data_IF_424049784712
#
_entry.id   IF_424049784712
#
_cell.length_a   1.000
_cell.length_b   1.000
_cell.length_c   1.000
_cell.angle_alpha   90.00
_cell.angle_beta   90.00
_cell.angle_gamma   90.00
#
_symmetry.space_group_name_H-M   'P 1'
#
loop_
_entity.id
_entity.type
_entity.pdbx_description
1 polymer ?
#
# COMPACT_ATOMS: atom_id res chain seq x y z
N UNK A 1 13.37 20.68 3.13
CA UNK A 1 12.55 19.99 4.79
C UNK A 1 13.69 19.50 5.73
N UNK A 2 14.09 19.89 6.61
CA UNK A 2 15.15 19.09 7.62
C UNK A 2 15.66 17.92 7.63
N UNK A 3 16.37 17.53 7.38
CA UNK A 3 16.76 15.80 7.70
C UNK A 3 15.95 15.07 8.78
N UNK A 4 15.93 15.69 9.75
CA UNK A 4 15.42 15.26 11.22
C UNK A 4 13.43 14.91 10.49
N UNK A 5 12.72 16.10 10.12
CA UNK A 5 11.54 15.83 9.45
C UNK A 5 11.22 14.86 8.54
N UNK A 6 12.36 14.77 7.67
CA UNK A 6 12.13 13.87 6.65
C UNK A 6 12.29 12.53 7.07
N UNK A 7 13.09 12.15 8.11
CA UNK A 7 13.46 10.92 8.71
C UNK A 7 11.45 10.87 9.50
N UNK A 8 11.09 11.70 10.14
CA UNK A 8 9.89 11.77 10.99
C UNK A 8 8.63 11.30 10.07
N UNK A 9 8.85 11.59 8.91
CA UNK A 9 7.79 11.94 7.45
C UNK A 9 7.75 10.26 7.26
N UNK A 10 8.76 9.86 6.44
CA UNK A 10 9.28 8.49 6.18
C UNK A 10 8.78 7.65 7.37
N UNK A 11 8.99 7.39 8.17
CA UNK A 11 9.31 6.66 9.29
C UNK A 11 7.33 6.34 9.62
N UNK A 12 6.57 7.41 9.87
CA UNK A 12 5.57 7.11 9.88
C UNK A 12 4.60 6.84 8.66
N UNK A 13 5.36 7.35 7.29
CA UNK A 13 4.44 7.21 6.14
C UNK A 13 4.60 5.25 5.77
N UNK A 14 6.04 5.32 6.29
CA UNK A 14 5.85 3.16 6.40
C UNK A 14 5.00 2.94 7.38
N UNK A 15 5.26 3.21 8.51
CA UNK A 15 4.08 2.61 9.74
C UNK A 15 2.83 2.63 8.36
N UNK A 16 2.05 3.59 8.21
CA UNK A 16 0.90 3.61 7.85
C UNK A 16 1.07 2.77 6.23
N UNK A 17 1.90 2.74 5.45
CA UNK A 17 1.94 1.31 4.47
C UNK A 17 1.55 0.17 4.49
N UNK A 18 2.28 0.01 5.71
CA UNK A 18 2.56 -1.26 6.66
C UNK A 18 0.71 -1.17 7.20
N UNK A 19 0.09 -0.65 8.29
CA UNK A 19 -0.92 -0.77 8.07
C UNK A 19 -1.99 -1.14 6.76
N UNK A 20 -1.62 -0.74 5.82
CA UNK A 20 -2.18 -0.33 4.47
C UNK A 20 -2.51 -1.94 4.19
N UNK A 21 -1.48 -2.24 4.41
CA UNK A 21 -1.20 -4.22 3.71
C UNK A 21 -1.71 -4.74 4.45
N UNK A 22 -2.06 -4.42 5.88
CA UNK A 22 -2.10 -5.36 6.69
C UNK A 22 -3.87 -5.80 6.95
N UNK A 23 -4.69 -4.13 6.62
CA UNK A 23 -6.23 -4.30 7.03
C UNK A 23 -6.56 -4.69 5.65
N UNK A 24 -5.45 -4.52 4.39
CA UNK A 24 -6.68 -4.73 3.10
C UNK A 24 -6.31 -6.27 3.07
N UNK A 25 -5.48 -7.22 3.76
CA UNK A 25 -5.88 -8.64 3.58
C UNK A 25 -6.85 -9.01 4.77
N UNK A 26 -6.57 -8.25 5.78
CA UNK A 26 -7.58 -8.94 6.94
C UNK A 26 -9.22 -8.56 6.41
N UNK A 27 -9.40 -7.56 5.74
CA UNK A 27 -10.79 -6.85 5.43
C UNK A 27 -11.15 -7.67 4.15
N UNK A 28 -10.30 -8.69 3.22
CA UNK A 28 -10.66 -9.12 1.50
C UNK A 28 -10.58 -10.63 2.71
N UNK A 29 -10.05 -11.37 3.37
CA UNK A 29 -10.02 -12.63 4.29
C UNK A 29 -11.75 -12.81 4.93
N UNK A 30 -11.77 -11.51 5.51
CA UNK A 30 -13.13 -11.31 6.05
C UNK A 30 -14.49 -11.64 4.91
N UNK A 31 -14.48 -11.33 3.86
CA UNK A 31 -15.43 -10.70 3.02
C UNK A 31 -15.33 -12.36 1.90
N UNK A 32 -14.11 -12.91 2.10
CA UNK A 32 -14.05 -14.55 1.62
C UNK A 32 -14.98 -15.59 2.49
N UNK A 33 -14.04 -15.53 3.97
CA UNK A 33 -15.38 -16.26 4.96
C UNK A 33 -16.52 -16.18 4.60
N UNK A 34 -17.24 -14.68 4.57
CA UNK A 34 -18.55 -14.69 3.73
C UNK A 34 -19.00 -15.02 2.79
N UNK A 35 -18.15 -15.24 1.77
CA UNK A 35 -18.99 -15.42 0.60
C UNK A 35 -18.72 -14.40 -0.35
N UNK A 36 -18.03 -13.02 -0.35
CA UNK A 36 -18.56 -11.87 -0.89
C UNK A 36 -17.04 -11.33 -1.32
N UNK A 37 -16.12 -12.29 -1.29
CA UNK A 37 -14.96 -11.72 -1.84
C UNK A 37 -14.89 -11.48 -3.47
N UNK A 38 -15.13 -10.13 -3.80
CA UNK A 38 -15.17 -10.07 -5.67
C UNK A 38 -13.79 -9.25 -5.76
N UNK A 39 -12.94 -10.33 -5.46
CA UNK A 39 -11.25 -9.94 -5.79
C UNK A 39 -10.70 -11.08 -6.07
N UNK A 40 -9.95 -11.28 -7.22
CA UNK A 40 -9.69 -12.25 -7.51
C UNK A 40 -7.92 -12.82 -6.42
N UNK A 41 -7.70 -13.92 -5.97
CA UNK A 41 -6.70 -14.31 -4.86
C UNK A 41 -5.35 -14.09 -5.25
N UNK A 42 -5.36 -14.07 -6.56
CA UNK A 42 -3.99 -13.88 -7.26
C UNK A 42 -3.70 -12.12 -7.13
N UNK A 43 -4.25 -11.50 -6.94
CA UNK A 43 -4.03 -10.18 -6.48
C UNK A 43 -4.35 -9.75 -5.44
N UNK A 44 -5.13 -10.88 -4.33
CA UNK A 44 -4.71 -10.15 -3.03
C UNK A 44 -3.27 -10.88 -2.54
N UNK A 45 -3.31 -11.67 -3.11
CA UNK A 45 -1.68 -12.64 -2.66
C UNK A 45 -0.57 -11.68 -3.26
N UNK A 46 -0.58 -11.35 -4.63
CA UNK A 46 0.32 -9.89 -5.24
C UNK A 46 0.70 -8.51 -4.54
N UNK A 47 -0.71 -8.18 -4.30
CA UNK A 47 -1.04 -7.09 -3.10
C UNK A 47 0.00 -7.30 -1.54
N UNK A 48 -0.35 -8.49 -0.86
CA UNK A 48 -0.03 -8.80 0.45
C UNK A 48 1.74 -9.26 0.27
N UNK A 49 2.04 -10.36 -0.86
CA UNK A 49 3.39 -10.62 -0.71
C UNK A 49 4.31 -9.52 -0.92
N UNK A 50 3.97 -8.44 -2.44
CA UNK A 50 4.97 -7.84 -2.58
C UNK A 50 4.85 -6.32 -1.60
N UNK A 51 3.83 -6.15 -0.77
CA UNK A 51 3.86 -5.51 0.41
C UNK A 51 4.44 -5.59 1.60
N UNK A 52 5.01 -7.19 1.78
CA UNK A 52 5.66 -7.90 2.64
C UNK A 52 7.09 -7.41 2.16
N UNK A 53 7.20 -7.72 1.21
CA UNK A 53 8.83 -7.87 0.80
C UNK A 53 9.38 -6.30 0.61
N UNK A 54 8.04 -5.18 0.10
CA UNK A 54 8.24 -3.82 0.00
C UNK A 54 8.87 -3.52 1.33
N UNK A 55 8.26 -4.01 2.65
CA UNK A 55 8.28 -3.18 3.81
C UNK A 55 10.02 -4.05 4.31
N UNK A 56 9.91 -4.77 4.06
CA UNK A 56 11.33 -5.92 4.76
C UNK A 56 12.62 -5.24 3.95
N UNK A 57 12.31 -4.93 2.51
CA UNK A 57 13.06 -4.22 1.83
C UNK A 57 13.48 -3.09 2.10
N UNK A 58 12.29 -2.03 2.72
CA UNK A 58 12.33 -0.70 2.63
C UNK A 58 13.28 0.00 4.36
N UNK A 59 12.83 -0.96 4.99
CA UNK A 59 13.20 -0.93 6.70
C UNK A 59 14.56 -1.07 6.47
N UNK A 60 14.90 -2.49 5.79
CA UNK A 60 16.07 -2.69 5.85
C UNK A 60 17.25 -1.73 5.09
N UNK A 61 17.02 -1.10 3.99
CA UNK A 61 17.40 0.01 3.54
C UNK A 61 17.63 1.16 4.12
N UNK A 62 16.38 1.67 4.51
CA UNK A 62 16.82 2.96 5.74
C UNK A 62 17.61 2.78 6.69
N UNK A 63 17.66 1.49 7.71
CA UNK A 63 18.42 0.96 8.92
C UNK A 63 19.96 0.81 8.49
N UNK A 64 20.09 0.19 7.39
CA UNK A 64 21.69 -0.22 7.04
C UNK A 64 22.71 1.39 6.50
N UNK A 65 23.47 1.09 6.89
CA UNK A 65 24.86 2.23 6.47
C UNK A 65 24.94 1.94 4.58
N UNK A 66 25.43 3.23 4.09
CA UNK A 66 25.84 3.25 2.91
C UNK A 66 26.76 1.92 2.40
N UNK A 67 27.29 1.36 3.11
CA UNK A 67 28.92 0.80 3.12
C UNK A 67 28.37 -0.94 2.76
N UNK A 68 27.04 -1.04 3.62
CA UNK A 68 26.86 -2.26 3.56
C UNK A 68 25.49 -2.53 2.33
N UNK A 69 25.74 -4.20 1.94
CA UNK A 69 24.94 -4.28 0.85
C UNK A 69 23.52 -3.84 0.80
N UNK A 70 23.06 -3.97 2.20
CA UNK A 70 21.09 -3.53 2.11
C UNK A 70 21.17 -1.91 2.38
N UNK A 71 21.75 -1.12 2.44
CA UNK A 71 21.90 0.59 2.61
C UNK A 71 21.89 0.46 0.97
N UNK A 72 22.66 -0.19 0.20
CA UNK A 72 23.15 -0.12 -0.73
C UNK A 72 21.61 0.26 -2.36
N UNK A 73 21.89 1.69 -3.17
CA UNK A 73 21.11 2.33 -4.20
C UNK A 73 20.22 1.14 -4.61
N UNK A 74 20.63 -0.55 -5.04
CA UNK A 74 19.92 -1.36 -5.59
C UNK A 74 18.89 -1.63 -4.96
N UNK A 75 19.03 -1.55 -3.67
CA UNK A 75 17.60 -2.04 -2.25
C UNK A 75 17.05 -1.04 -2.18
N UNK A 76 17.25 0.51 -2.31
CA UNK A 76 16.22 1.07 -2.29
C UNK A 76 15.38 1.45 -3.65
N UNK A 77 15.84 1.24 -4.37
CA UNK A 77 15.55 0.82 -5.92
C UNK A 77 14.33 0.20 -6.09
N UNK A 78 14.73 -1.29 -5.47
CA UNK A 78 14.31 -2.33 -5.31
C UNK A 78 12.84 -2.01 -4.33
N UNK A 79 12.89 -1.52 -3.42
CA UNK A 79 12.02 -1.54 -2.28
C UNK A 79 10.75 -0.62 -2.63
N UNK A 80 11.56 0.20 -3.53
CA UNK A 80 10.60 1.92 -3.93
C UNK A 80 9.64 1.18 -5.08
N UNK A 81 10.64 0.47 -5.89
CA UNK A 81 9.57 -0.14 -7.06
C UNK A 81 8.89 -1.34 -6.38
N UNK A 82 8.68 -1.86 -5.48
CA UNK A 82 8.19 -2.65 -4.89
C UNK A 82 6.74 -2.47 -4.53
N UNK A 83 7.06 -0.91 -3.94
CA UNK A 83 5.94 -0.07 -3.65
C UNK A 83 4.76 0.80 -4.19
N UNK A 84 5.25 0.76 -5.24
CA UNK A 84 4.63 1.01 -6.61
C UNK A 84 4.22 -0.06 -7.18
N UNK A 85 4.50 -1.17 -7.25
CA UNK A 85 3.76 -2.34 -7.13
C UNK A 85 2.55 -2.61 -6.30
N UNK A 86 2.55 -2.55 -4.87
CA UNK A 86 1.41 -2.78 -4.09
C UNK A 86 0.52 -1.92 -4.14
N UNK A 87 1.11 -0.39 -4.32
CA UNK A 87 0.08 0.66 -4.67
C UNK A 87 -0.58 0.63 -6.00
N UNK A 88 -0.01 0.02 -7.02
CA UNK A 88 -1.18 -0.35 -8.48
C UNK A 88 -2.10 -1.76 -8.15
N UNK A 89 -1.16 -2.69 -7.35
CA UNK A 89 -2.33 -3.75 -6.63
C UNK A 89 -3.69 -3.39 -6.04
N UNK A 90 -3.29 -2.06 -4.84
CA UNK A 90 -4.12 -1.75 -4.27
C UNK A 90 -5.32 -0.85 -5.35
N UNK A 91 -4.92 -0.20 -6.00
CA UNK A 91 -5.68 0.56 -7.12
C UNK A 91 -6.47 -0.33 -7.70
N UNK A 92 -6.08 -1.20 -8.19
CA UNK A 92 -6.72 -2.61 -8.68
C UNK A 92 -7.99 -3.15 -8.00
N UNK A 93 -7.32 -3.19 -6.96
CA UNK A 93 -8.42 -3.81 -5.67
C UNK A 93 -9.46 -2.64 -5.49
N UNK A 94 -9.30 -1.48 -5.62
CA UNK A 94 -10.25 -0.74 -5.62
C UNK A 94 -11.58 -0.88 -7.03
N UNK A 95 -11.37 -1.48 -8.24
CA UNK A 95 -11.77 -1.66 -8.82
C UNK A 95 -13.40 -2.34 -8.91
N UNK A 96 -13.62 -2.90 -7.92
CA UNK A 96 -14.40 -3.37 -7.56
C UNK A 96 -15.72 -2.61 -7.32
N UNK A 97 -14.88 -1.31 -6.54
CA UNK A 97 -16.34 -0.53 -5.51
C UNK A 97 -16.55 0.59 -7.49
N UNK A 98 -16.12 0.28 -8.43
CA UNK A 98 -16.78 0.88 -9.54
C UNK A 98 -18.31 0.25 -9.90
N UNK A 99 -19.01 1.67 -10.33
CA UNK A 99 -20.42 1.24 -10.35
C UNK A 99 -20.25 0.69 -11.68
N UNK A 100 -20.91 -0.89 -11.65
CA UNK A 100 -21.36 -1.65 -12.88
C UNK A 100 -22.86 -0.93 -13.13
N UNK A 101 -22.96 -0.79 -14.28
CA UNK A 101 -23.86 0.48 -15.35
C UNK A 101 -24.61 -0.80 -15.70
N UNK A 102 -25.72 -1.10 -14.66
CA UNK A 102 -26.19 -2.52 -15.06
C UNK A 102 -27.97 -1.81 -14.31
N UNK A 103 -29.06 -1.81 -14.94
CA UNK A 103 -30.37 -1.31 -14.94
C UNK A 103 -31.19 -1.86 -13.40
N UNK A 104 -30.75 -2.78 -12.74
CA UNK A 104 -31.00 -3.53 -11.88
C UNK A 104 -29.94 -3.99 -10.56
N UNK A 105 -28.95 -2.28 -10.49
CA UNK A 105 -27.81 -2.48 -9.18
C UNK A 105 -28.86 -2.08 -7.91
N UNK A 106 -29.41 -2.87 -7.20
CA UNK A 106 -29.48 -2.89 -6.17
C UNK A 106 -29.04 -1.65 -5.14
N UNK A 107 -29.78 -0.70 -4.18
CA UNK A 107 -28.83 0.32 -3.66
C UNK A 107 -28.43 -0.64 -2.49
N UNK A 108 -27.65 -0.97 -2.32
CA UNK A 108 -26.89 -1.65 -0.97
C UNK A 108 -26.30 -0.03 -0.15
N UNK A 109 -27.39 0.42 0.40
CA UNK A 109 -26.65 0.73 1.79
C UNK A 109 -25.64 0.40 2.48
N UNK A 110 -24.18 0.68 1.82
CA UNK A 110 -23.03 0.24 3.27
C UNK A 110 -22.54 1.22 4.19
N UNK A 111 -23.69 1.88 5.33
CA UNK A 111 -23.83 2.96 5.52
C UNK A 111 -22.89 2.88 6.90
N UNK A 112 -21.84 2.43 6.37
CA UNK A 112 -20.45 2.63 7.40
C UNK A 112 -19.38 3.03 7.02
N UNK A 113 -18.38 4.31 7.58
CA UNK A 113 -17.40 4.72 7.06
C UNK A 113 -16.38 3.16 6.95
N UNK A 114 -15.95 2.44 7.94
CA UNK A 114 -15.34 1.50 7.77
C UNK A 114 -15.29 0.35 6.96
N UNK A 115 -16.74 0.53 6.92
CA UNK A 115 -17.45 -1.20 5.62
C UNK A 115 -17.23 -0.42 4.54
N UNK A 116 -17.48 0.07 4.10
CA UNK A 116 -17.88 0.95 3.00
C UNK A 116 -16.76 1.42 2.27
N UNK A 117 -16.60 2.02 1.30
CA UNK A 117 -15.48 2.20 -0.07
C UNK A 117 -14.67 3.61 0.72
N UNK A 118 -14.97 4.16 1.54
CA UNK A 118 -14.08 5.52 1.32
C UNK A 118 -12.86 4.73 2.46
N UNK A 119 -12.58 4.14 3.64
CA UNK A 119 -11.40 3.88 4.01
C UNK A 119 -10.83 3.07 2.76
N UNK A 120 -10.92 2.46 2.16
CA UNK A 120 -10.24 1.70 0.89
C UNK A 120 -9.41 2.32 0.31
N UNK A 121 -10.63 3.40 -0.48
CA UNK A 121 -9.83 4.42 -1.32
C UNK A 121 -8.99 5.31 -0.80
N UNK A 122 -9.04 6.04 0.55
CA UNK A 122 -8.07 6.25 1.73
C UNK A 122 -6.98 5.96 1.78
N UNK A 123 -7.03 4.40 1.99
CA UNK A 123 -5.82 3.94 2.33
C UNK A 123 -5.01 4.04 0.70
N UNK A 124 -5.83 3.31 0.13
CA UNK A 124 -4.77 3.41 -1.35
C UNK A 124 -4.31 4.30 -2.08
N UNK A 125 -4.74 5.08 -2.24
CA UNK A 125 -5.10 6.91 -2.68
C UNK A 125 -3.74 7.63 -1.50
N UNK A 126 -3.90 6.99 -0.38
CA UNK A 126 -2.47 7.16 0.59
C UNK A 126 -1.40 6.73 0.26
N UNK A 127 -1.67 5.49 -0.11
CA UNK A 127 -0.45 5.00 -0.56
C UNK A 127 0.43 5.51 -1.96
N UNK A 128 -0.49 5.69 -2.76
CA UNK A 128 0.36 6.09 -3.95
C UNK A 128 0.95 7.96 -3.81
N UNK A 129 -0.04 8.19 -3.04
CA UNK A 129 0.76 9.53 -2.27
C UNK A 129 2.33 9.13 -1.46
N UNK A 130 2.43 7.94 -0.57
CA UNK A 130 2.84 7.66 0.27
C UNK A 130 4.55 7.35 -0.40
N UNK A 131 4.00 6.38 -1.45
CA UNK A 131 4.93 6.21 -2.44
C UNK A 131 5.70 6.86 -3.09
N UNK A 132 4.88 7.96 -3.63
CA UNK A 132 5.25 9.57 -4.14
C UNK A 132 6.50 9.83 -3.34
N UNK A 133 6.26 9.92 -1.95
CA UNK A 133 7.22 10.80 -1.22
C UNK A 133 8.79 9.73 -0.75
N UNK A 134 8.42 8.26 -0.72
CA UNK A 134 9.66 7.33 -0.66
C UNK A 134 10.12 7.37 -2.09
N UNK A 135 9.51 7.64 -2.81
CA UNK A 135 10.24 7.72 -4.02
C UNK A 135 11.07 8.88 -4.32
N UNK A 136 10.89 10.15 -3.77
CA UNK A 136 11.02 12.00 -3.51
C UNK A 136 12.45 11.83 -2.61
N UNK A 137 12.08 10.91 -1.49
CA UNK A 137 13.09 11.20 -0.30
C UNK A 137 14.35 10.28 -0.97
N UNK A 138 13.99 8.92 -1.45
CA UNK A 138 15.14 8.37 -2.29
C UNK A 138 15.92 8.64 -3.18
N UNK A 139 15.56 9.68 -4.05
CA UNK A 139 16.07 10.28 -5.47
C UNK A 139 17.18 11.71 -4.96
N UNK A 140 16.17 12.96 -3.76
CA UNK A 140 16.85 13.68 -3.65
C UNK A 140 17.12 14.08 -2.23
N UNK A 141 16.97 13.48 -1.33
CA UNK A 141 17.52 13.38 -0.06
C UNK A 141 18.31 12.25 1.00
N UNK A 142 18.60 11.18 -0.09
CA UNK A 142 19.44 9.97 0.38
C UNK A 142 18.98 9.26 1.24
N UNK A 143 17.58 9.35 1.68
CA UNK A 143 17.12 8.74 3.48
C UNK A 143 17.57 7.18 3.07
#
# INVERSE_FOLDING_TARGET
MSPEVTYAVVGVLTGLAAVVVVLTRLRLRRAEVAGRLEVGPALLNLHTGAGVLALVAWVAFLLAPESHPLGGSLVGLAAVGLWWLVALAGLLILVRWLPSRGRHAAEERTDSWSSGPGLSVLAHVGMVVGVGVFTWAYLFQKV
#
